data_IF_116490196923
#
_entry.id   IF_116490196923
#
_cell.length_a   1.000
_cell.length_b   1.000
_cell.length_c   1.000
_cell.angle_alpha   90.00
_cell.angle_beta   90.00
_cell.angle_gamma   90.00
#
_symmetry.space_group_name_H-M   'P 1'
#
loop_
_entity.id
_entity.type
_entity.pdbx_description
1 polymer ?
#
# COMPACT_ATOMS: atom_id res chain seq x y z
N UNK A 1 -0.81 7.45 -6.36
CA UNK A 1 -0.86 6.12 -6.85
C UNK A 1 1.04 6.30 -6.98
N UNK A 2 1.36 4.79 -7.00
CA UNK A 2 3.11 4.65 -7.15
C UNK A 2 3.31 3.81 -8.61
N UNK A 3 3.62 3.98 -9.47
CA UNK A 3 4.20 3.26 -10.90
C UNK A 3 5.01 2.64 -10.45
N UNK A 4 5.68 1.62 -10.08
CA UNK A 4 6.82 0.45 -10.00
C UNK A 4 7.60 0.28 -11.39
N UNK A 5 8.60 -0.05 -11.51
CA UNK A 5 9.70 -0.32 -12.58
C UNK A 5 10.19 -1.57 -12.37
N UNK A 6 9.69 -2.54 -11.42
CA UNK A 6 9.99 -3.74 -10.78
C UNK A 6 8.79 -4.58 -10.42
N UNK A 7 8.88 -5.46 -10.07
CA UNK A 7 8.10 -6.91 -9.57
C UNK A 7 7.14 -5.96 -8.37
N UNK A 8 5.81 -6.55 -8.00
CA UNK A 8 4.85 -6.02 -6.72
C UNK A 8 5.64 -6.74 -5.72
N UNK A 9 5.51 -6.68 -4.88
CA UNK A 9 6.62 -7.12 -3.57
C UNK A 9 6.24 -6.49 -2.69
N UNK A 10 6.14 -7.05 -1.24
CA UNK A 10 6.05 -6.52 0.11
C UNK A 10 6.86 -4.68 0.42
N UNK A 11 8.11 -5.33 0.18
CA UNK A 11 8.99 -4.19 0.35
C UNK A 11 8.33 -2.96 -0.68
N UNK A 12 8.01 -3.13 -1.95
CA UNK A 12 7.20 -2.22 -2.79
C UNK A 12 5.88 -1.69 -2.45
N UNK A 13 4.90 -2.51 -2.03
CA UNK A 13 3.70 -1.88 -0.91
C UNK A 13 3.93 -1.17 0.08
N UNK A 14 5.33 -1.92 1.07
CA UNK A 14 5.36 -0.48 2.11
C UNK A 14 6.71 0.69 1.54
N UNK A 15 7.25 0.34 0.37
CA UNK A 15 7.74 1.78 0.21
C UNK A 15 7.24 3.08 -0.90
N UNK A 16 5.71 2.38 -1.10
CA UNK A 16 4.72 3.21 -1.85
C UNK A 16 3.53 3.89 -0.12
N UNK A 17 3.65 2.61 0.70
CA UNK A 17 3.12 3.43 1.66
C UNK A 17 3.92 4.94 2.57
N UNK A 18 5.32 4.70 2.59
CA UNK A 18 6.26 5.07 3.17
C UNK A 18 6.10 6.77 2.13
N UNK A 19 6.04 6.54 0.74
CA UNK A 19 6.26 7.56 0.33
C UNK A 19 4.84 8.75 0.56
N UNK A 20 3.66 7.86 0.37
CA UNK A 20 2.58 8.42 0.49
C UNK A 20 2.49 9.46 2.20
N UNK A 21 3.05 8.64 3.22
CA UNK A 21 2.89 9.17 4.28
C UNK A 21 3.69 10.58 4.59
N UNK A 22 5.27 10.61 3.89
CA UNK A 22 6.22 11.22 3.93
C UNK A 22 5.71 12.71 3.37
N UNK A 23 5.07 12.61 2.32
CA UNK A 23 5.13 13.73 1.01
C UNK A 23 3.31 14.18 1.26
N UNK A 24 2.22 13.17 2.20
CA UNK A 24 1.03 14.05 2.12
C UNK A 24 0.65 13.61 3.76
N UNK A 25 0.31 12.04 4.22
CA UNK A 25 0.04 11.62 4.98
C UNK A 25 0.59 11.97 6.55
N UNK A 26 1.86 12.77 6.85
CA UNK A 26 1.95 13.29 7.80
C UNK A 26 1.92 15.16 8.36
N UNK A 27 1.30 15.43 6.63
CA UNK A 27 0.91 17.06 6.48
C UNK A 27 -0.29 17.01 6.60
N UNK A 28 -1.04 16.28 5.76
CA UNK A 28 -2.59 16.21 5.79
C UNK A 28 -3.23 15.79 7.04
N UNK A 29 -2.51 14.66 7.69
CA UNK A 29 -2.95 14.05 9.42
C UNK A 29 -1.99 14.67 10.20
N UNK A 30 -1.86 15.91 10.32
CA UNK A 30 -1.03 16.31 11.44
C UNK A 30 -1.23 16.33 12.94
N UNK A 31 -0.29 15.42 13.50
CA UNK A 31 -0.81 14.91 14.95
C UNK A 31 -1.49 13.76 15.26
N UNK A 32 -1.52 12.90 14.27
CA UNK A 32 -2.44 11.77 13.96
C UNK A 32 -0.92 10.10 13.75
N UNK A 33 -0.74 9.04 14.68
CA UNK A 33 -0.03 8.50 14.39
C UNK A 33 -0.57 7.06 14.30
N UNK A 34 -1.44 7.14 13.70
CA UNK A 34 -2.20 5.78 13.16
C UNK A 34 -2.52 5.93 11.89
N UNK A 35 -2.42 4.81 11.13
CA UNK A 35 -2.95 4.67 9.77
C UNK A 35 -3.52 3.45 9.37
N UNK A 36 -4.81 3.48 9.00
CA UNK A 36 -6.11 1.90 8.92
C UNK A 36 -5.76 2.05 6.96
N UNK A 37 -5.23 0.95 6.90
CA UNK A 37 -5.02 0.63 5.25
C UNK A 37 -6.07 -0.92 4.67
N UNK A 38 -6.87 -0.57 4.21
CA UNK A 38 -7.47 -1.38 3.48
C UNK A 38 -7.28 -2.22 2.59
N UNK A 39 -6.92 -3.10 2.20
CA UNK A 39 -6.13 -4.23 1.44
C UNK A 39 -7.06 -5.71 0.98
N UNK A 40 -6.65 -5.94 -0.42
CA UNK A 40 -7.19 -6.78 -1.05
C UNK A 40 -7.11 -8.16 -0.82
N UNK A 41 -5.76 -8.05 0.00
CA UNK A 41 -4.72 -9.34 0.02
C UNK A 41 -3.93 -10.13 -1.23
N UNK A 42 -4.12 -8.91 -2.40
CA UNK A 42 -2.93 -9.82 -2.87
C UNK A 42 -1.63 -10.22 -2.89
N UNK A 43 -0.86 -10.24 -4.02
CA UNK A 43 0.65 -10.86 -3.76
C UNK A 43 1.65 -10.30 -2.59
N UNK A 44 1.91 -8.66 -2.79
CA UNK A 44 2.35 -7.91 -2.28
C UNK A 44 2.02 -7.60 -0.92
N UNK A 45 0.74 -7.30 -0.54
CA UNK A 45 -0.12 -7.77 0.80
C UNK A 45 -0.95 -8.44 1.36
N UNK A 46 -0.49 -9.86 1.17
CA UNK A 46 -1.57 -11.00 1.52
C UNK A 46 -1.31 -11.20 3.18
N UNK A 47 -2.39 -11.18 3.85
CA UNK A 47 -2.84 -11.63 4.66
C UNK A 47 -2.08 -12.83 5.59
N UNK A 48 -1.78 -14.03 4.38
CA UNK A 48 -1.53 -14.89 5.05
C UNK A 48 0.22 -15.03 4.95
N UNK A 49 0.74 -14.29 4.26
CA UNK A 49 2.14 -14.58 4.04
C UNK A 49 2.51 -13.59 5.37
N UNK A 50 3.75 -13.81 6.11
CA UNK A 50 4.58 -13.00 6.97
C UNK A 50 5.76 -12.05 6.44
N UNK A 51 6.27 -12.11 5.57
CA UNK A 51 6.79 -10.98 4.52
C UNK A 51 6.55 -9.57 4.67
N UNK A 52 5.48 -9.60 4.34
CA UNK A 52 4.37 -8.20 4.51
C UNK A 52 4.41 -7.65 5.89
N UNK A 53 4.38 -8.79 7.05
CA UNK A 53 3.83 -8.16 8.41
C UNK A 53 5.36 -7.64 8.78
N UNK A 54 6.50 -8.73 7.88
CA UNK A 54 7.86 -8.18 8.32
C UNK A 54 8.48 -6.87 8.22
N UNK A 55 7.72 -6.94 7.00
CA UNK A 55 8.25 -5.10 6.17
C UNK A 55 6.79 -3.93 6.83
N UNK A 56 6.11 -4.36 6.77
CA UNK A 56 5.26 -3.47 7.58
C UNK A 56 5.63 -2.99 9.41
N UNK A 57 5.72 -4.30 10.12
CA UNK A 57 6.53 -3.93 11.14
C UNK A 57 7.98 -2.99 11.03
N UNK A 58 8.65 -2.84 10.02
CA UNK A 58 9.91 -2.16 9.87
C UNK A 58 9.63 -0.70 9.33
N UNK A 59 8.51 -0.51 8.09
CA UNK A 59 8.09 0.86 8.38
C UNK A 59 7.25 1.30 9.25
N UNK A 60 6.57 0.51 10.05
CA UNK A 60 5.95 1.16 11.32
C UNK A 60 7.01 1.63 12.43
N UNK A 61 7.98 1.19 12.56
CA UNK A 61 9.25 1.36 13.63
C UNK A 61 9.41 2.71 12.93
N UNK A 62 9.96 2.66 11.44
CA UNK A 62 10.47 4.01 10.68
C UNK A 62 10.10 5.03 10.89
N UNK A 63 8.72 4.55 10.28
CA UNK A 63 7.61 6.31 10.66
C UNK A 63 7.20 6.28 12.31
N UNK A 64 7.58 5.61 12.58
CA UNK A 64 6.74 5.53 14.28
C UNK A 64 5.73 5.97 14.44
N UNK A 65 4.93 5.17 13.61
CA UNK A 65 3.27 5.33 13.30
C UNK A 65 2.54 3.70 13.60
N UNK A 66 1.16 3.77 14.17
CA UNK A 66 0.89 2.70 14.27
C UNK A 66 0.32 1.94 12.59
N UNK A 67 0.50 1.11 12.40
CA UNK A 67 -0.50 0.67 10.83
C UNK A 67 -0.95 -0.56 10.93
N UNK A 68 -2.30 -0.22 11.34
CA UNK A 68 -3.09 -1.05 11.02
C UNK A 68 -3.87 -1.53 9.72
N UNK A 69 -3.81 -3.22 9.64
CA UNK A 69 -4.18 -3.76 7.89
C UNK A 69 -5.57 -4.17 8.38
N UNK A 70 -6.57 -3.80 7.66
CA UNK A 70 -7.47 -5.01 7.67
C UNK A 70 -8.37 -5.55 5.81
N UNK A 71 -8.36 -6.70 5.86
CA UNK A 71 -8.18 -7.33 4.73
C UNK A 71 -9.78 -7.13 4.44
N UNK A 72 -9.80 -7.15 2.95
CA UNK A 72 -10.91 -7.63 2.15
C UNK A 72 -11.52 -8.84 2.34
N UNK A 73 -12.47 -9.91 2.43
CA UNK A 73 -12.29 -11.42 2.11
C UNK A 73 -12.06 -11.64 0.68
N UNK A 74 -12.16 -12.76 0.46
CA UNK A 74 -11.34 -13.60 -1.42
C UNK A 74 -12.84 -12.96 -1.71
N UNK A 75 -12.71 -12.55 -2.95
CA UNK A 75 -13.80 -12.26 -4.04
C UNK A 75 -14.72 -10.80 -3.19
N UNK A 76 -14.26 -10.27 -2.65
CA UNK A 76 -15.10 -9.34 -2.21
C UNK A 76 -14.16 -7.58 -2.11
N UNK A 77 -13.33 -8.02 -3.02
CA UNK A 77 -12.95 -6.13 -3.85
C UNK A 77 -14.07 -5.42 -4.62
N UNK A 78 -14.62 -5.50 -4.69
CA UNK A 78 -15.71 -4.93 -5.07
C UNK A 78 -16.59 -3.65 -4.17
N UNK A 79 -16.04 -4.16 -2.73
CA UNK A 79 -16.30 -3.25 -1.58
C UNK A 79 -15.05 -2.49 -1.13
N UNK A 80 -14.51 -2.54 -1.76
CA UNK A 80 -12.52 -1.63 -2.07
C UNK A 80 -13.37 -0.08 -2.86
N UNK A 81 -13.06 0.71 -2.22
CA UNK A 81 -13.77 1.96 -2.61
C UNK A 81 -12.98 2.11 -3.79
N UNK A 82 -11.74 1.97 -4.35
CA UNK A 82 -10.98 2.37 -5.09
C UNK A 82 -11.32 1.82 -6.29
N UNK A 83 -12.20 0.55 -6.47
CA UNK A 83 -12.23 -0.03 -7.47
C UNK A 83 -13.37 0.78 -8.24
N UNK A 84 -14.22 1.48 -7.61
CA UNK A 84 -15.65 2.61 -8.25
C UNK A 84 -15.45 3.85 -8.11
N UNK A 85 -14.49 4.02 -7.60
CA UNK A 85 -14.23 5.91 -6.74
C UNK A 85 -12.91 6.14 -7.65
N UNK A 86 -11.79 5.19 -7.99
CA UNK A 86 -10.63 5.69 -8.31
C UNK A 86 -10.52 5.07 -10.07
N UNK A 87 -10.26 3.95 -9.78
CA UNK A 87 -9.80 2.91 -11.20
C UNK A 87 -10.54 3.43 -12.83
N UNK A 88 -12.02 3.48 -12.01
CA UNK A 88 -12.77 4.13 -13.61
C UNK A 88 -12.63 5.14 -14.58
N UNK A 89 -12.09 6.23 -13.05
CA UNK A 89 -11.90 7.57 -13.54
C UNK A 89 -9.82 7.48 -14.33
N UNK A 90 -9.09 6.72 -13.77
CA UNK A 90 -7.81 5.90 -14.24
C UNK A 90 -8.02 5.66 -15.66
N UNK A 91 -8.62 4.33 -15.49
CA UNK A 91 -8.86 4.07 -16.64
C UNK A 91 -9.22 4.96 -18.16
N UNK A 92 -10.30 5.88 -18.27
CA UNK A 92 -10.53 6.78 -18.61
C UNK A 92 -9.22 7.88 -19.26
N UNK A 93 -8.67 8.13 -18.30
CA UNK A 93 -7.20 9.07 -18.49
C UNK A 93 -6.28 8.26 -19.35
N UNK A 94 -6.38 7.13 -19.54
CA UNK A 94 -5.37 6.15 -19.72
C UNK A 94 -6.00 5.64 -21.18
N UNK A 95 -7.28 5.69 -21.87
CA UNK A 95 -8.33 5.10 -22.93
C UNK A 95 -7.53 5.09 -24.11
N UNK A 96 -7.42 4.21 -24.68
CA UNK A 96 -6.86 5.09 -26.70
C UNK A 96 -5.28 5.18 -27.08
N UNK A 97 -4.65 5.28 -25.76
CA UNK A 97 -3.09 5.49 -25.90
C UNK A 97 -2.27 4.24 -25.75
N UNK A 98 -1.45 4.04 -26.76
CA UNK A 98 -0.31 3.20 -26.43
C UNK A 98 0.34 3.41 -25.63
N UNK A 99 1.15 2.44 -24.68
CA UNK A 99 1.99 3.05 -23.77
C UNK A 99 3.17 2.88 -24.60
N UNK A 100 4.38 3.54 -24.62
CA UNK A 100 5.46 4.15 -25.34
C UNK A 100 6.59 3.58 -23.78
N UNK A 101 6.20 4.38 -22.87
CA UNK A 101 6.97 4.76 -21.62
C UNK A 101 6.39 4.64 -20.31
N UNK A 102 6.94 4.46 -19.00
CA UNK A 102 6.78 4.82 -17.65
C UNK A 102 6.03 5.89 -17.46
N UNK A 103 6.48 6.79 -18.12
CA UNK A 103 6.59 7.98 -17.94
C UNK A 103 5.39 9.19 -18.75
N UNK A 104 5.04 8.03 -19.90
CA UNK A 104 3.40 8.68 -20.55
C UNK A 104 2.91 7.81 -19.86
N UNK A 105 2.47 6.94 -18.83
CA UNK A 105 1.78 6.38 -18.31
C UNK A 105 1.78 7.12 -16.89
N UNK A 106 3.02 7.62 -16.35
CA UNK A 106 2.68 8.41 -15.20
C UNK A 106 2.34 10.09 -15.47
N UNK A 107 2.04 10.38 -16.67
CA UNK A 107 1.49 11.90 -17.43
C UNK A 107 0.87 11.45 -17.33
N UNK A 108 -0.46 10.65 -17.93
CA UNK A 108 -1.51 10.33 -18.07
C UNK A 108 -2.48 9.93 -16.75
N UNK A 109 -1.96 9.53 -15.88
CA UNK A 109 -2.32 9.03 -14.83
C UNK A 109 -2.25 10.67 -13.93
N UNK A 110 -1.57 11.33 -13.40
CA UNK A 110 -1.19 12.11 -13.07
C UNK A 110 -2.50 14.19 -13.85
N UNK A 111 -3.17 12.83 -14.85
CA UNK A 111 -3.92 13.73 -15.77
C UNK A 111 -6.07 13.53 -14.85
N UNK A 112 -5.72 12.74 -14.39
CA UNK A 112 -7.03 11.99 -13.85
C UNK A 112 -7.74 12.61 -12.53
N UNK A 113 -8.87 13.56 -13.15
CA UNK A 113 -10.04 14.53 -12.43
C UNK A 113 -11.35 13.97 -12.61
N UNK A 114 -12.06 14.80 -11.16
CA UNK A 114 -13.40 14.57 -11.67
C UNK A 114 -13.65 16.00 -11.32
N UNK A 115 -15.09 16.36 -12.27
CA UNK A 115 -15.97 17.87 -11.46
C UNK A 115 -16.45 17.39 -9.77
N UNK A 116 -16.37 16.28 -9.50
CA UNK A 116 -16.86 15.91 -8.09
C UNK A 116 -15.46 16.37 -7.06
N UNK A 117 -14.37 16.94 -7.61
CA UNK A 117 -12.90 17.05 -7.06
C UNK A 117 -11.91 15.82 -6.49
N UNK A 118 -12.62 14.62 -7.35
CA UNK A 118 -11.33 13.85 -7.21
C UNK A 118 -10.25 14.21 -8.03
N UNK A 119 -9.10 14.40 -7.53
CA UNK A 119 -7.11 14.36 -8.43
C UNK A 119 -6.33 13.64 -8.27
N UNK A 120 -6.23 12.68 -9.04
CA UNK A 120 -4.98 11.74 -8.75
C UNK A 120 -3.73 12.49 -8.92
N UNK A 121 -2.55 11.90 -7.88
CA UNK A 121 -1.28 12.04 -8.02
C UNK A 121 -0.36 10.77 -8.43
N UNK A 122 0.14 10.97 -9.27
CA UNK A 122 1.36 9.55 -9.60
C UNK A 122 2.67 9.92 -9.57
N UNK A 123 3.35 8.69 -8.94
CA UNK A 123 5.10 9.36 -8.96
C UNK A 123 5.59 8.15 -9.76
N UNK A 124 6.90 7.98 -10.26
CA UNK A 124 7.53 6.63 -10.47
C UNK A 124 8.48 6.41 -9.33
N UNK A 125 8.51 5.26 -9.02
CA UNK A 125 9.10 4.44 -8.49
C UNK A 125 10.27 3.69 -8.55
N UNK A 126 11.25 4.41 -9.48
CA UNK A 126 12.58 3.56 -9.95
C UNK A 126 13.31 3.14 -8.79
N UNK A 127 13.14 1.62 -8.61
CA UNK A 127 13.69 0.84 -7.81
C UNK A 127 13.57 -0.61 -7.76
N UNK A 128 14.80 -1.19 -7.56
CA UNK A 128 14.42 -2.77 -7.94
C UNK A 128 13.86 -3.23 -6.82
N UNK A 129 12.94 -4.10 -6.71
CA UNK A 129 12.63 -5.03 -5.36
C UNK A 129 12.79 -6.33 -5.52
N UNK A 130 13.51 -6.95 -5.00
CA UNK A 130 13.69 -8.40 -4.64
C UNK A 130 12.38 -9.56 -5.12
N UNK A 131 12.54 -10.11 -5.74
CA UNK A 131 10.60 -10.92 -5.60
C UNK A 131 11.11 -12.75 -5.05
N UNK A 132 10.54 -13.47 -4.05
CA UNK A 132 10.61 -14.56 -3.55
C UNK A 132 11.49 -14.31 -2.40
N UNK A 133 11.81 -13.52 -1.77
CA UNK A 133 11.80 -12.91 -0.50
C UNK A 133 11.32 -13.59 0.52
N UNK A 134 12.04 -14.01 1.78
CA UNK A 134 11.28 -15.18 2.52
C UNK A 134 11.06 -14.11 4.19
N UNK A 135 11.03 -14.08 4.59
CA UNK A 135 10.48 -13.45 6.35
C UNK A 135 12.21 -13.84 6.56
N UNK A 136 12.70 -12.89 7.54
CA UNK A 136 13.69 -13.37 8.37
C UNK A 136 13.51 -14.62 9.22
N UNK A 137 14.34 -15.36 9.57
CA UNK A 137 13.84 -16.58 10.23
C UNK A 137 14.01 -15.51 12.25
N UNK A 138 12.90 -16.81 12.54
CA UNK A 138 12.93 -16.17 14.28
C UNK A 138 12.16 -15.17 14.23
N UNK A 139 11.00 -14.44 12.82
CA UNK A 139 10.40 -13.62 12.55
C UNK A 139 8.95 -14.04 13.19
N UNK A 140 8.67 -14.62 12.83
CA UNK A 140 7.00 -15.58 13.09
C UNK A 140 6.96 -16.11 14.91
N UNK A 141 7.87 -16.10 15.38
CA UNK A 141 8.36 -16.54 16.84
C UNK A 141 8.38 -15.09 17.68
N UNK A 142 8.93 -14.09 17.06
CA UNK A 142 9.45 -12.81 17.57
C UNK A 142 8.40 -11.86 17.45
N UNK A 143 7.98 -11.69 16.50
CA UNK A 143 6.61 -10.43 15.88
C UNK A 143 6.24 -9.86 16.84
N UNK A 144 5.84 -8.51 16.84
CA UNK A 144 5.13 -7.86 17.81
C UNK A 144 3.67 -7.41 17.17
N UNK A 145 3.60 -7.69 16.07
CA UNK A 145 2.08 -7.84 15.29
C UNK A 145 0.91 -8.44 16.18
N UNK A 146 0.22 -7.45 16.49
CA UNK A 146 -0.77 -7.52 17.72
C UNK A 146 -2.04 -7.88 16.36
N UNK A 147 -2.54 -9.22 16.69
CA UNK A 147 -3.89 -9.17 15.73
C UNK A 147 -5.11 -9.24 16.12
N UNK A 148 -6.08 -9.09 15.33
CA UNK A 148 -7.27 -7.96 15.94
C UNK A 148 -8.18 -9.90 16.85
N UNK A 149 -8.88 -9.36 17.80
CA UNK A 149 -9.80 -10.71 18.36
C UNK A 149 -10.96 -10.71 17.75
N UNK A 150 -11.29 -10.18 16.63
CA UNK A 150 -11.97 -10.47 15.34
C UNK A 150 -11.65 -10.31 14.22
N UNK A 151 -11.40 -11.61 13.01
CA UNK A 151 -11.07 -11.87 12.29
C UNK A 151 -9.41 -11.62 12.07
N UNK A 152 -8.97 -12.40 13.46
CA UNK A 152 -7.47 -12.54 13.41
C UNK A 152 -6.23 -12.91 11.98
N UNK A 153 -7.07 -13.76 11.35
CA UNK A 153 -6.29 -14.19 9.57
C UNK A 153 -5.88 -13.18 9.16
N UNK A 154 -6.91 -11.75 9.47
CA UNK A 154 -7.18 -11.01 8.30
C UNK A 154 -6.80 -9.72 8.68
N UNK A 155 -7.10 -9.37 9.92
CA UNK A 155 -6.94 -7.80 10.81
C UNK A 155 -5.69 -7.80 11.43
N UNK A 156 -4.63 -7.25 11.51
CA UNK A 156 -3.21 -7.05 12.22
C UNK A 156 -2.75 -5.75 12.65
N UNK A 157 -2.24 -5.09 13.34
CA UNK A 157 -1.58 -4.17 13.95
C UNK A 157 -0.20 -4.01 13.56
N UNK A 158 0.83 -3.32 13.10
CA UNK A 158 2.33 -3.17 13.46
C UNK A 158 2.53 -2.05 14.23
N UNK A 159 2.56 -2.22 15.30
CA UNK A 159 2.91 -1.19 16.67
C UNK A 159 4.42 -0.98 16.49
N UNK A 160 5.12 0.39 16.01
CA UNK A 160 6.38 0.71 16.02
C UNK A 160 7.02 0.56 18.02
N UNK A 161 8.24 -0.13 17.79
CA UNK A 161 8.76 -0.75 18.50
C UNK A 161 9.82 0.12 19.04
N UNK A 162 10.00 0.58 20.08
CA UNK A 162 10.93 1.14 20.87
C UNK A 162 11.25 2.71 20.20
N UNK A 163 10.66 3.87 20.89
CA UNK A 163 10.96 5.55 21.09
C UNK A 163 12.43 5.64 21.14
#
# INVERSE_FOLDING_TARGET
>A
MTIGTSGDTSEFACESIRRWWINYGKIEYKGHNKLLLLCDGGGSNSSRHYIFKEDLQKLANELKIEIRIAHYPPYTSKYNPIEHRLFPHVTRALQGVVFSSVELVNNLVNQTKTESGLKVFSSILNKVFETGRKYSEGFKENMKIQFDDYLANWNYVAVPQNC
#
